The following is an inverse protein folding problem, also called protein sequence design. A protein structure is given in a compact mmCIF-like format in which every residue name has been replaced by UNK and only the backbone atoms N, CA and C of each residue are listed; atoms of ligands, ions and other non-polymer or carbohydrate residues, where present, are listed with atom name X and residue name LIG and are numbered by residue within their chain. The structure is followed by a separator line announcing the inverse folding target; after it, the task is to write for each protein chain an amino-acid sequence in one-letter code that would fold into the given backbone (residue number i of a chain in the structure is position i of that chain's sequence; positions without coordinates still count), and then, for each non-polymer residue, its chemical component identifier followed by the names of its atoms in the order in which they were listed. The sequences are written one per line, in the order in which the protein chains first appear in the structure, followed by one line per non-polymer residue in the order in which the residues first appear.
data_IF_593761529680
#
_entry.id   IF_593761529680
#
_cell.length_a   1.000
_cell.length_b   1.000
_cell.length_c   1.000
_cell.angle_alpha   90.00
_cell.angle_beta   90.00
_cell.angle_gamma   90.00
#
_symmetry.space_group_name_H-M   'P 1'
#
loop_
_entity.id
_entity.type
_entity.pdbx_description
1 polymer ?
#
# COMPACT_ATOMS: atom_id res chain seq x y z
N UNK A 1 -78.37 0.52 -17.09
CA UNK A 1 -77.49 -1.24 -17.23
C UNK A 1 -76.35 -0.97 -17.98
N UNK A 2 -75.44 -0.53 -17.34
CA UNK A 2 -74.12 -0.34 -17.75
C UNK A 2 -72.88 -0.70 -16.60
N UNK A 3 -72.72 -1.89 -16.44
CA UNK A 3 -71.46 -1.78 -14.76
C UNK A 3 -70.85 -0.89 -14.79
N UNK A 4 -70.36 -0.74 -13.63
CA UNK A 4 -69.28 0.00 -13.09
C UNK A 4 -67.92 -0.89 -12.76
N UNK A 5 -66.83 -0.99 -13.85
CA UNK A 5 -66.01 -2.18 -13.66
C UNK A 5 -65.19 -1.40 -12.34
N UNK A 6 -65.18 -2.11 -11.12
CA UNK A 6 -63.71 -1.91 -10.54
C UNK A 6 -62.64 -2.47 -10.71
N UNK A 7 -61.74 -2.04 -11.37
CA UNK A 7 -60.40 -3.08 -11.13
C UNK A 7 -59.34 -2.50 -9.94
N UNK A 8 -59.30 -3.62 -9.22
CA UNK A 8 -58.15 -3.65 -7.76
C UNK A 8 -56.52 -3.16 -8.16
N UNK A 9 -56.76 -1.79 -8.18
CA UNK A 9 -54.84 -1.62 -7.59
C UNK A 9 -54.57 -1.93 -7.13
N UNK A 10 -54.09 -3.39 -7.61
CA UNK A 10 -52.77 -3.91 -6.71
C UNK A 10 -51.73 -3.06 -6.41
N UNK A 11 -51.35 -2.50 -5.43
CA UNK A 11 -50.44 -1.90 -4.81
C UNK A 11 -49.05 -2.65 -4.59
N UNK A 12 -48.25 -2.97 -5.75
CA UNK A 12 -46.71 -3.73 -5.37
C UNK A 12 -46.00 -2.95 -4.56
N UNK A 13 -45.80 -3.14 -3.01
CA UNK A 13 -45.45 -2.48 -2.23
C UNK A 13 -43.72 -2.64 -2.47
N UNK A 14 -42.90 -2.58 -3.21
CA UNK A 14 -41.45 -2.87 -3.55
C UNK A 14 -40.60 -2.08 -2.16
N UNK A 15 -40.32 -2.82 -1.06
CA UNK A 15 -39.80 -2.40 -0.44
C UNK A 15 -38.39 -2.82 -0.61
N UNK A 16 -37.90 -1.10 -1.53
CA UNK A 16 -36.19 -1.47 -1.54
C UNK A 16 -35.62 -1.18 -0.03
N UNK A 17 -35.27 -2.74 -0.04
CA UNK A 17 -34.02 -2.55 1.29
C UNK A 17 -32.59 -2.41 0.55
N UNK A 18 -32.40 -1.42 0.72
CA UNK A 18 -31.48 -0.64 0.69
C UNK A 18 -30.02 -1.02 1.88
N UNK A 19 -30.04 -2.13 1.55
CA UNK A 19 -28.64 -2.75 2.56
C UNK A 19 -27.28 -2.46 2.24
N UNK A 20 -26.80 -0.91 2.33
CA UNK A 20 -25.68 -0.40 2.58
C UNK A 20 -24.96 -1.46 2.27
N UNK A 21 -24.11 -1.24 1.26
CA UNK A 21 -22.82 -2.48 1.02
C UNK A 21 -21.92 -2.05 2.05
N UNK A 22 -21.65 -2.66 2.67
CA UNK A 22 -19.91 -2.17 3.76
C UNK A 22 -18.77 -2.22 2.24
N UNK A 23 -17.80 -1.47 2.67
CA UNK A 23 -16.47 -1.76 1.69
C UNK A 23 -16.61 -3.01 1.14
N UNK A 24 -15.82 -3.62 0.03
CA UNK A 24 -15.17 -4.60 -0.39
C UNK A 24 -15.11 -5.81 0.20
N UNK A 25 -16.10 -6.64 0.13
CA UNK A 25 -15.56 -8.15 0.72
C UNK A 25 -13.99 -8.51 -0.16
N UNK A 26 -12.99 -8.85 0.81
CA UNK A 26 -11.78 -9.08 0.17
C UNK A 26 -11.78 -10.64 -0.97
N UNK A 27 -11.75 -10.92 -1.64
CA UNK A 27 -12.27 -12.25 -2.49
C UNK A 27 -11.47 -13.23 -1.51
N UNK A 28 -13.12 -14.08 -1.33
CA UNK A 28 -13.07 -15.27 -1.02
C UNK A 28 -11.99 -15.98 -1.87
N UNK A 29 -11.44 -17.40 -0.68
CA UNK A 29 -10.46 -18.49 -1.34
C UNK A 29 -10.62 -18.95 -2.34
N UNK A 30 -10.49 -18.19 -3.96
CA UNK A 30 -11.42 -18.72 -5.06
C UNK A 30 -9.82 -20.09 -5.43
N UNK A 31 -10.73 -20.96 -5.44
CA UNK A 31 -10.03 -22.27 -5.86
C UNK A 31 -8.47 -22.56 -6.02
N UNK A 32 -7.24 -23.00 -5.35
CA UNK A 32 -6.15 -23.26 -6.08
C UNK A 32 -5.54 -23.97 -7.28
N UNK A 33 -6.37 -23.10 -8.52
CA UNK A 33 -5.72 -23.59 -9.66
C UNK A 33 -4.40 -22.88 -10.04
N UNK A 34 -3.46 -23.73 -10.53
CA UNK A 34 -2.09 -23.66 -9.75
C UNK A 34 -1.44 -22.19 -10.77
N UNK A 35 -1.17 -21.28 -10.50
CA UNK A 35 -0.98 -19.86 -10.84
C UNK A 35 0.04 -20.24 -11.77
N UNK A 36 -0.03 -19.55 -13.17
CA UNK A 36 1.51 -19.66 -13.62
C UNK A 36 2.51 -19.82 -12.94
N UNK A 37 3.34 -20.27 -13.27
CA UNK A 37 4.72 -19.96 -12.42
C UNK A 37 5.41 -18.32 -13.76
N UNK A 38 6.39 -18.12 -12.30
CA UNK A 38 7.08 -16.84 -12.91
C UNK A 38 7.84 -17.35 -14.08
N UNK A 39 7.96 -16.51 -15.59
CA UNK A 39 8.51 -16.68 -16.50
C UNK A 39 10.07 -16.54 -16.42
N UNK A 40 10.72 -17.30 -17.09
CA UNK A 40 12.33 -17.07 -16.98
C UNK A 40 12.50 -17.09 -18.62
N UNK A 41 12.58 -17.06 -19.51
CA UNK A 41 12.54 -16.92 -21.23
C UNK A 41 13.17 -15.29 -21.49
N UNK A 42 12.85 -14.62 -20.52
CA UNK A 42 13.29 -12.89 -21.02
C UNK A 42 13.84 -12.37 -19.73
N UNK A 43 14.57 -11.56 -19.44
CA UNK A 43 14.65 -10.27 -18.65
C UNK A 43 13.54 -9.49 -17.42
N UNK A 44 13.74 -9.94 -16.28
CA UNK A 44 12.44 -9.55 -15.70
C UNK A 44 12.40 -8.14 -15.74
N UNK A 45 11.19 -8.03 -15.54
CA UNK A 45 10.59 -6.51 -15.70
C UNK A 45 10.18 -6.35 -14.01
N UNK A 46 11.08 -5.43 -13.40
CA UNK A 46 10.30 -5.31 -12.28
C UNK A 46 10.04 -3.72 -11.44
N UNK A 47 8.71 -3.03 -11.48
CA UNK A 47 8.16 -2.44 -11.36
C UNK A 47 8.56 -1.39 -9.97
N UNK A 48 9.23 -0.26 -10.74
CA UNK A 48 9.55 0.43 -9.97
C UNK A 48 8.83 1.42 -9.57
N UNK A 49 8.42 1.07 -7.86
CA UNK A 49 7.17 1.81 -7.15
C UNK A 49 5.72 1.43 -7.44
N UNK A 50 5.23 0.43 -8.43
CA UNK A 50 4.62 -0.06 -9.21
C UNK A 50 4.08 0.95 -10.82
N UNK A 51 3.35 1.07 -11.15
CA UNK A 51 2.86 2.08 -12.36
C UNK A 51 2.92 3.60 -11.68
N UNK A 52 4.28 4.25 -11.47
CA UNK A 52 4.40 5.30 -11.04
C UNK A 52 3.99 6.30 -12.33
N UNK A 53 4.61 6.06 -13.40
CA UNK A 53 4.42 6.92 -13.79
C UNK A 53 2.95 7.86 -14.37
N UNK A 54 2.04 7.01 -14.22
CA UNK A 54 0.66 7.05 -14.06
C UNK A 54 -0.12 7.14 -12.73
N UNK A 55 0.30 6.81 -11.85
CA UNK A 55 -0.85 6.38 -10.37
C UNK A 55 0.59 6.96 -9.46
N UNK A 56 0.29 7.69 -8.49
CA UNK A 56 0.73 8.18 -7.51
C UNK A 56 2.14 6.75 -6.46
N UNK A 57 3.13 7.27 -6.73
CA UNK A 57 3.98 5.54 -6.06
C UNK A 57 3.30 5.29 -5.20
N UNK A 58 4.06 4.02 -4.88
CA UNK A 58 4.00 3.02 -3.74
C UNK A 58 2.07 2.89 -3.40
N UNK A 59 1.48 3.44 -3.70
CA UNK A 59 -0.07 2.69 -4.07
C UNK A 59 -0.47 1.67 -4.41
N UNK A 60 -1.42 1.37 -3.55
CA UNK A 60 -2.38 -0.31 -3.96
C UNK A 60 -2.25 -0.41 -5.75
N UNK A 61 -3.28 0.78 -6.14
CA UNK A 61 -3.68 0.72 -7.50
C UNK A 61 -2.18 0.97 -8.63
N UNK A 62 -1.30 1.50 -8.30
CA UNK A 62 0.27 1.54 -9.08
C UNK A 62 0.49 0.28 -8.97
N UNK A 63 0.69 -0.68 -7.83
CA UNK A 63 0.95 -1.97 -7.94
C UNK A 63 0.11 -3.16 -8.89
N UNK A 64 -1.11 -2.82 -7.91
CA UNK A 64 -2.06 -3.62 -9.60
C UNK A 64 -2.33 -3.10 -10.46
N UNK A 65 -1.94 -2.09 -11.34
CA UNK A 65 -2.05 -1.64 -12.25
C UNK A 65 -0.51 -1.96 -12.94
N UNK A 66 0.85 -2.10 -12.58
CA UNK A 66 1.91 -2.75 -12.72
C UNK A 66 1.98 -4.26 -12.58
N UNK A 67 1.26 -4.98 -12.14
CA UNK A 67 0.39 -6.54 -12.44
C UNK A 67 -0.18 -6.57 -13.92
N UNK A 68 -0.93 -5.95 -13.99
CA UNK A 68 -1.68 -6.22 -15.23
C UNK A 68 -1.11 -5.30 -16.15
N UNK A 69 -0.36 -5.09 -16.27
CA UNK A 69 1.00 -4.37 -17.73
C UNK A 69 1.94 -5.43 -17.68
N UNK A 70 1.91 -6.36 -17.00
CA UNK A 70 2.89 -7.19 -16.73
C UNK A 70 4.11 -7.46 -16.49
N UNK A 71 4.32 -6.96 -15.16
CA UNK A 71 5.25 -7.07 -14.34
C UNK A 71 5.36 -7.53 -14.19
N UNK A 72 7.28 -8.84 -13.75
CA UNK A 72 7.13 -9.75 -12.99
C UNK A 72 7.27 -9.40 -11.86
N UNK A 73 7.82 -8.42 -10.96
CA UNK A 73 7.76 -8.10 -9.87
C UNK A 73 7.36 -6.89 -9.73
N UNK A 74 6.58 -6.52 -8.46
CA UNK A 74 6.48 -5.21 -8.20
C UNK A 74 7.91 -4.91 -7.02
N UNK A 75 7.83 -3.16 -7.01
CA UNK A 75 9.75 -3.44 -5.73
C UNK A 75 8.55 -1.74 -4.97
N UNK A 76 9.18 -2.01 -3.92
CA UNK A 76 8.59 -1.25 -2.70
C UNK A 76 9.11 -0.85 -1.86
N UNK A 77 9.67 0.22 -1.03
CA UNK A 77 10.13 0.86 -0.48
C UNK A 77 9.40 1.02 1.27
N UNK A 78 10.19 0.04 1.75
CA UNK A 78 9.54 0.09 3.39
C UNK A 78 10.19 0.96 4.51
N UNK A 79 9.38 2.00 5.05
CA UNK A 79 9.53 2.41 6.32
C UNK A 79 8.44 2.34 7.48
N UNK A 80 8.77 2.49 8.76
CA UNK A 80 8.30 2.23 9.67
C UNK A 80 7.51 3.61 10.67
N UNK A 81 6.58 3.18 10.81
CA UNK A 81 5.31 4.60 11.36
C UNK A 81 5.52 4.37 13.24
N UNK A 82 5.49 5.42 13.88
CA UNK A 82 5.45 5.83 15.35
C UNK A 82 5.56 4.48 15.64
N UNK A 83 4.27 4.07 15.39
CA UNK A 83 4.07 2.25 16.24
C UNK A 83 4.17 1.29 15.85
N UNK A 84 5.18 1.64 15.04
CA UNK A 84 6.05 0.22 14.63
C UNK A 84 5.72 -0.89 13.42
N UNK A 85 4.44 0.22 12.88
CA UNK A 85 3.69 -0.59 11.68
C UNK A 85 4.89 -0.14 10.12
N UNK A 86 4.95 -1.18 9.54
CA UNK A 86 5.95 -1.42 8.14
C UNK A 86 4.81 -0.47 6.99
N UNK A 87 5.08 0.29 6.06
CA UNK A 87 4.57 0.92 5.24
C UNK A 87 5.34 1.49 3.77
N UNK A 88 4.51 1.23 3.11
CA UNK A 88 5.31 1.59 1.48
C UNK A 88 5.37 3.33 1.52
N UNK A 89 6.76 3.09 1.29
CA UNK A 89 7.15 5.03 0.78
C UNK A 89 8.82 4.95 1.07
N UNK A 90 8.98 5.76 -0.68
CA UNK A 90 10.00 5.84 -0.35
C UNK A 90 11.32 7.25 0.47
N UNK A 91 10.30 8.25 0.44
CA UNK A 91 11.40 9.14 1.56
C UNK A 91 10.83 8.88 3.39
N UNK A 92 11.49 9.74 3.61
CA UNK A 92 11.66 9.63 5.52
C UNK A 92 10.47 10.57 5.57
N UNK A 93 10.31 11.51 4.92
CA UNK A 93 9.28 12.56 4.31
C UNK A 93 8.24 12.50 3.48
N UNK A 94 6.86 12.41 4.22
CA UNK A 94 5.52 12.86 4.08
C UNK A 94 5.32 14.33 2.75
N UNK A 95 6.09 14.99 2.53
CA UNK A 95 5.80 16.43 2.18
C UNK A 95 5.91 16.54 0.64
N UNK A 96 6.12 15.53 -0.11
CA UNK A 96 6.17 15.17 -1.73
C UNK A 96 5.30 14.70 -1.98
N UNK A 97 4.94 13.31 -1.45
CA UNK A 97 4.01 12.17 -1.67
C UNK A 97 2.94 12.47 -1.50
N UNK A 98 2.66 13.17 -0.51
CA UNK A 98 1.23 13.36 0.48
C UNK A 98 0.53 14.71 0.54
N UNK A 99 -0.60 15.01 0.75
CA UNK A 99 -1.26 15.76 1.14
C UNK A 99 -1.19 16.69 2.49
N UNK A 100 -0.16 15.64 3.11
CA UNK A 100 0.26 16.09 4.84
C UNK A 100 0.11 17.63 5.26
N UNK A 101 0.99 18.26 4.16
CA UNK A 101 0.61 19.90 4.66
C UNK A 101 -0.24 20.70 4.47
N UNK A 102 -1.23 20.04 3.80
CA UNK A 102 -3.03 20.57 3.90
C UNK A 102 -3.61 20.54 5.36
N UNK A 103 -3.32 19.54 6.29
CA UNK A 103 -3.84 18.51 7.37
C UNK A 103 -3.30 20.13 8.36
N UNK A 104 -4.25 20.91 8.73
CA UNK A 104 -3.90 21.72 10.04
C UNK A 104 -3.55 20.86 11.22
N UNK A 105 -4.30 19.98 11.31
CA UNK A 105 -3.64 19.08 12.84
C UNK A 105 -2.77 18.32 13.08
N UNK A 106 -1.86 18.47 11.78
CA UNK A 106 -0.14 18.22 11.68
C UNK A 106 0.55 19.43 11.44
N UNK A 107 0.14 20.08 11.60
CA UNK A 107 0.67 21.57 11.45
C UNK A 107 2.46 21.62 12.09
N UNK A 108 2.17 20.90 13.68
CA UNK A 108 3.13 20.85 14.55
C UNK A 108 4.10 19.24 14.69
N UNK A 109 3.80 19.13 13.59
CA UNK A 109 4.65 17.62 12.98
C UNK A 109 6.06 17.72 12.27
N UNK A 110 6.13 19.26 11.54
CA UNK A 110 6.79 19.31 10.96
C UNK A 110 8.16 19.45 11.66
N UNK A 111 9.47 18.57 11.68
CA UNK A 111 10.47 18.37 12.37
C UNK A 111 11.97 18.75 11.58
N UNK A 112 12.95 18.78 12.29
CA UNK A 112 13.92 18.27 11.69
C UNK A 112 15.38 17.15 12.57
N UNK A 113 15.28 16.42 11.88
CA UNK A 113 16.32 14.91 12.39
C UNK A 113 17.87 15.24 11.67
N UNK A 114 18.51 14.66 12.17
CA UNK A 114 20.08 14.51 11.54
C UNK A 114 19.98 13.15 10.72
N UNK A 115 19.62 12.87 9.76
CA UNK A 115 19.64 12.14 8.47
C UNK A 115 20.98 11.39 7.74
N UNK A 116 21.76 10.17 7.99
CA UNK A 116 23.08 9.88 7.89
C UNK A 116 24.04 11.21 7.51
N UNK A 117 24.07 11.90 8.24
CA UNK A 117 24.90 13.12 8.78
C UNK A 117 24.66 14.75 8.12
N UNK A 118 23.15 14.31 7.81
CA UNK A 118 22.59 16.03 7.10
C UNK A 118 21.24 16.08 7.53
N UNK A 119 21.05 17.41 7.77
CA UNK A 119 19.44 18.30 8.36
C UNK A 119 18.66 17.68 7.93
N UNK A 120 17.77 17.48 7.82
CA UNK A 120 16.56 17.04 6.82
C UNK A 120 15.18 17.65 7.66
N UNK A 121 14.54 18.23 7.40
CA UNK A 121 13.23 19.08 7.72
C UNK A 121 12.27 18.56 6.39
N UNK A 122 11.31 18.04 7.84
CA UNK A 122 9.78 17.64 6.75
C UNK A 122 8.98 17.21 7.89
N UNK A 123 7.68 16.26 7.41
CA UNK A 123 7.00 15.56 8.05
C UNK A 123 7.43 13.75 7.98
N UNK A 124 8.09 13.74 9.44
CA UNK A 124 8.71 12.59 9.07
C UNK A 124 7.26 11.06 9.67
N UNK A 125 7.47 10.20 8.61
CA UNK A 125 6.92 9.29 9.29
C UNK A 125 7.00 8.49 10.43
N UNK A 126 7.73 8.81 10.74
CA UNK A 126 8.18 7.88 12.17
C UNK A 126 7.59 8.63 13.22
N UNK A 127 6.99 9.78 13.00
CA UNK A 127 6.61 10.75 13.56
C UNK A 127 4.94 10.00 13.84
N UNK A 128 4.54 9.51 12.70
CA UNK A 128 2.91 9.31 12.41
C UNK A 128 2.76 7.88 12.82
N UNK A 129 1.34 7.57 13.61
CA UNK A 129 0.62 6.67 13.47
C UNK A 129 0.61 5.93 12.53
N UNK A 130 0.47 4.75 12.27
CA UNK A 130 -0.66 4.09 11.17
C UNK A 130 -1.74 4.48 10.84
N UNK A 131 -2.68 4.65 12.07
CA UNK A 131 -3.86 5.51 11.61
C UNK A 131 -4.00 6.97 11.12
N UNK A 132 -3.22 8.20 11.71
CA UNK A 132 -3.09 9.11 11.34
C UNK A 132 -2.37 8.97 10.01
N UNK A 133 -1.46 8.38 9.14
CA UNK A 133 -0.92 7.96 8.14
C UNK A 133 -2.34 7.74 7.08
N UNK A 134 -2.94 6.64 7.52
CA UNK A 134 -4.26 6.47 6.48
C UNK A 134 -5.19 7.51 6.32
N UNK A 135 -5.23 8.44 6.92
CA UNK A 135 -5.54 9.50 6.98
C UNK A 135 -5.31 11.05 5.78
N UNK A 136 -3.97 10.48 5.51
CA UNK A 136 -3.54 11.30 4.32
C UNK A 136 -4.20 10.60 2.89
N UNK A 137 -3.77 11.32 1.74
CA UNK A 137 -3.75 11.28 0.09
C UNK A 137 -2.47 11.31 0.07
N UNK A 138 -1.92 10.35 -1.28
CA UNK A 138 -1.34 10.55 -1.89
C UNK A 138 -1.48 11.19 -3.38
N UNK A 139 0.31 11.65 -3.65
CA UNK A 139 -0.04 12.56 -4.76
C UNK A 139 1.09 12.49 -5.70
N UNK A 140 1.43 12.40 -7.05
CA UNK A 140 2.54 12.51 -7.81
C UNK A 140 3.18 13.34 -6.93
N UNK A 141 4.44 13.35 -7.15
CA UNK A 141 5.66 13.79 -6.68
C UNK A 141 6.31 14.68 -7.63
N UNK A 142 6.77 14.52 -8.90
CA UNK A 142 7.11 15.35 -10.03
C UNK A 142 6.07 15.83 -10.63
N UNK A 143 5.67 16.82 -10.80
CA UNK A 143 4.80 17.89 -11.79
C UNK A 143 4.56 17.88 -13.41
N UNK A 144 5.50 17.21 -13.88
CA UNK A 144 4.97 16.47 -15.11
C UNK A 144 4.62 15.38 -15.22
N UNK A 145 4.35 14.72 -14.09
CA UNK A 145 3.20 13.58 -14.45
C UNK A 145 2.02 13.83 -14.23
N UNK A 146 1.02 13.14 -15.07
CA UNK A 146 -0.80 13.23 -14.78
C UNK A 146 -1.09 13.03 -13.64
N UNK A 147 -1.74 14.63 -12.74
CA UNK A 147 -2.49 14.55 -11.52
C UNK A 147 -3.83 13.87 -11.56
N UNK A 148 -4.06 13.42 -12.76
CA UNK A 148 -5.45 13.09 -12.08
C UNK A 148 -5.83 11.97 -11.43
N UNK A 149 -4.89 10.82 -10.18
CA UNK A 149 -5.04 10.42 -9.31
C UNK A 149 -4.50 10.90 -8.10
N UNK A 150 -4.16 12.46 -7.71
CA UNK A 150 -3.67 12.77 -6.75
C UNK A 150 -5.03 12.74 -5.78
N UNK A 151 -4.74 12.71 -4.33
CA UNK A 151 -6.18 12.50 -3.65
C UNK A 151 -6.71 11.33 -3.33
N UNK A 152 -6.39 10.36 -4.13
CA UNK A 152 -7.52 9.53 -4.27
C UNK A 152 -7.13 8.07 -3.46
N UNK A 153 -6.23 8.27 -2.91
CA UNK A 153 -5.39 6.74 -2.69
C UNK A 153 -4.35 7.28 -1.24
N UNK A 154 -4.55 5.80 0.09
CA UNK A 154 -3.86 6.42 1.19
C UNK A 154 -2.71 5.75 0.88
N UNK A 155 -1.77 5.88 1.98
CA UNK A 155 -0.59 4.79 2.20
C UNK A 155 -1.15 3.47 2.54
N UNK A 156 -0.50 2.70 1.84
CA UNK A 156 -0.29 1.40 2.25
C UNK A 156 0.45 0.50 3.88
N UNK A 157 0.52 -0.53 4.01
CA UNK A 157 1.27 -0.96 4.84
C UNK A 157 1.77 -2.47 3.94
N UNK A 158 2.98 -2.62 4.69
CA UNK A 158 3.84 -3.97 4.07
C UNK A 158 3.01 -5.08 3.46
N UNK A 159 2.17 -5.26 4.75
CA UNK A 159 1.36 -6.44 4.90
C UNK A 159 0.21 -6.64 3.25
N UNK A 160 -0.23 -4.82 3.63
CA UNK A 160 -1.13 -4.94 2.34
C UNK A 160 -0.48 -5.24 0.66
N UNK A 161 0.85 -4.69 0.86
CA UNK A 161 1.61 -4.27 -0.66
C UNK A 161 1.80 -6.10 -0.65
N UNK A 162 2.32 -7.08 0.12
CA UNK A 162 2.78 -8.49 -0.20
C UNK A 162 1.14 -9.52 -0.10
N UNK A 163 0.08 -8.58 0.32
CA UNK A 163 -1.18 -9.49 -0.50
C UNK A 163 -1.28 -9.10 -2.05
N UNK A 164 -1.23 -7.93 -2.71
CA UNK A 164 -1.28 -7.69 -3.61
C UNK A 164 -1.07 -8.36 -4.80
N UNK A 165 0.76 -9.02 -4.57
CA UNK A 165 1.35 -9.57 -5.26
C UNK A 165 0.72 -11.04 -5.16
N UNK A 166 0.47 -11.44 -3.52
CA UNK A 166 -0.28 -12.73 -3.01
C UNK A 166 -1.94 -13.08 -3.72
N UNK A 167 -2.58 -12.31 -4.41
CA UNK A 167 -3.66 -12.10 -4.66
C UNK A 167 -3.56 -11.84 -6.58
N UNK A 168 -2.43 -11.86 -7.28
CA UNK A 168 -2.15 -11.80 -8.16
C UNK A 168 -2.75 -12.63 -8.94
N UNK A 169 -3.79 -13.33 -10.50
CA UNK A 169 -3.82 -14.32 -11.03
C UNK A 169 -2.74 -15.08 -11.03
N UNK A 170 -1.57 -14.29 -11.91
CA UNK A 170 -0.66 -15.19 -11.71
C UNK A 170 0.87 -15.20 -10.63
N UNK A 171 1.85 -16.01 -10.82
CA UNK A 171 2.87 -15.55 -9.91
C UNK A 171 3.93 -14.18 -10.16
N UNK A 172 3.92 -13.21 -8.87
CA UNK A 172 3.74 -12.11 -9.25
C UNK A 172 5.73 -11.95 -7.79
N UNK A 173 6.30 -11.95 -7.95
CA UNK A 173 7.54 -11.62 -6.99
C UNK A 173 7.28 -10.13 -6.14
N UNK A 174 7.77 -9.97 -5.20
CA UNK A 174 7.98 -8.93 -4.50
C UNK A 174 9.26 -8.20 -4.35
N UNK A 175 9.60 -7.11 -4.64
CA UNK A 175 11.14 -6.25 -4.08
C UNK A 175 11.07 -5.21 -3.21
N UNK A 176 10.86 -5.77 -1.88
CA UNK A 176 10.77 -4.80 -1.06
C UNK A 176 12.38 -4.10 -0.86
N UNK A 177 12.49 -3.02 -0.57
CA UNK A 177 13.62 -1.96 0.01
C UNK A 177 13.94 -1.65 1.00
N UNK A 178 14.65 -2.08 1.85
CA UNK A 178 14.69 -1.51 3.64
C UNK A 178 15.22 -0.08 3.40
N UNK A 179 14.74 0.59 3.79
CA UNK A 179 14.98 2.18 3.46
C UNK A 179 15.58 2.90 4.92
N UNK A 180 16.41 3.62 5.34
CA UNK A 180 17.04 3.93 6.17
C UNK A 180 16.89 3.26 7.21
N UNK A 181 17.62 2.18 7.76
CA UNK A 181 17.59 1.15 8.91
C UNK A 181 17.91 1.59 10.21
N UNK A 182 19.17 2.16 10.11
CA UNK A 182 19.82 2.97 10.95
C UNK A 182 18.25 3.95 11.66
N UNK A 183 18.09 5.09 10.76
CA UNK A 183 16.58 6.34 11.57
C UNK A 183 15.74 5.00 11.94
N UNK A 184 14.99 4.39 11.37
CA UNK A 184 14.24 3.74 11.69
C UNK A 184 14.35 2.80 13.36
N UNK A 185 16.03 2.26 13.15
CA UNK A 185 15.96 1.70 15.02
C UNK A 185 16.05 2.83 15.46
N UNK A 186 16.66 4.19 15.64
CA UNK A 186 16.80 5.33 16.23
C UNK A 186 15.55 6.48 16.80
N UNK A 187 14.39 6.12 15.30
CA UNK A 187 13.42 7.24 15.82
C UNK A 187 11.88 6.11 15.96
N UNK A 188 11.66 5.02 15.94
CA UNK A 188 10.47 4.17 15.85
C UNK A 188 10.70 3.42 17.30
N UNK A 189 9.90 3.37 17.77
CA UNK A 189 9.34 2.63 19.43
C UNK A 189 8.98 0.52 19.00
N UNK A 190 10.32 0.44 19.14
CA UNK A 190 9.83 -1.43 18.73
C UNK A 190 9.77 -1.65 19.79
N UNK A 191 9.00 -3.01 19.90
CA UNK A 191 8.32 -3.91 21.22
C UNK A 191 9.03 -5.18 20.86
N UNK A 192 9.48 -5.24 22.60
CA UNK A 192 10.13 -7.08 22.61
C UNK A 192 11.72 -7.19 22.74
N UNK A 193 12.09 -5.55 22.56
CA UNK A 193 13.33 -5.44 22.14
C UNK A 193 13.98 -5.55 20.64
N UNK A 194 13.04 -5.85 19.48
CA UNK A 194 12.73 -6.11 18.49
C UNK A 194 13.38 -4.91 17.74
N UNK A 195 14.51 -4.86 16.17
CA UNK A 195 14.80 -3.94 15.70
C UNK A 195 13.81 -3.80 14.69
N UNK A 196 14.09 -2.54 13.35
CA UNK A 196 13.21 -2.74 12.29
C UNK A 196 13.41 -3.92 11.31
N UNK A 197 15.01 -4.53 11.04
CA UNK A 197 14.96 -5.85 10.35
C UNK A 197 14.35 -6.84 10.89
N UNK A 198 14.38 -7.27 12.05
CA UNK A 198 13.59 -8.07 12.64
C UNK A 198 11.70 -7.85 12.37
N UNK A 199 10.85 -6.94 12.31
CA UNK A 199 10.06 -6.82 12.00
C UNK A 199 9.50 -7.10 10.72
N UNK A 200 10.82 -6.97 9.72
CA UNK A 200 10.55 -6.76 8.05
C UNK A 200 10.85 -8.41 8.03
N UNK A 201 11.70 -8.68 8.84
CA UNK A 201 11.84 -10.29 8.24
C UNK A 201 10.68 -11.35 8.79
N UNK A 202 10.09 -11.20 10.05
CA UNK A 202 9.11 -11.56 10.59
C UNK A 202 8.05 -11.42 9.92
N UNK A 203 7.61 -10.23 9.32
CA UNK A 203 6.66 -9.94 7.96
C UNK A 203 6.82 -11.04 6.56
N UNK A 204 7.71 -11.25 6.08
CA UNK A 204 8.16 -11.80 4.90
C UNK A 204 7.94 -13.07 5.18
N UNK A 205 8.15 -13.73 6.59
CA UNK A 205 8.40 -15.25 7.34
C UNK A 205 6.64 -15.50 6.88
N UNK A 206 6.31 -14.56 7.78
CA UNK A 206 4.29 -14.38 7.87
C UNK A 206 3.68 -14.58 7.16
N UNK A 207 4.26 -13.94 5.46
CA UNK A 207 3.84 -14.36 4.39
C UNK A 207 3.94 -15.43 3.44
N UNK A 208 5.02 -16.38 4.25
CA UNK A 208 5.49 -17.77 3.40
C UNK A 208 6.80 -17.15 2.37
N UNK A 209 7.28 -16.25 2.65
CA UNK A 209 8.61 -15.56 1.79
C UNK A 209 9.54 -15.93 2.52
N UNK A 210 10.37 -17.20 2.18
CA UNK A 210 11.06 -17.82 2.97
C UNK A 210 12.35 -18.26 2.02
N UNK A 211 13.79 -18.24 2.19
CA UNK A 211 14.83 -18.68 1.45
C UNK A 211 15.97 -19.21 2.46
N UNK A 212 16.74 -19.98 1.92
CA UNK A 212 18.19 -20.74 2.47
C UNK A 212 18.90 -18.82 2.17
N UNK A 213 19.87 -18.57 2.87
CA UNK A 213 20.80 -17.85 2.02
C UNK A 213 21.47 -18.47 1.15
N UNK A 214 21.79 -18.05 -0.44
CA UNK A 214 22.48 -18.53 -0.74
C UNK A 214 24.23 -18.40 -1.04
N UNK A 215 24.29 -17.66 -0.25
CA UNK A 215 25.83 -17.35 -0.22
C UNK A 215 26.43 -18.29 1.42
N UNK A 216 26.76 -19.36 1.31
CA UNK A 216 27.42 -20.33 1.82
C UNK A 216 28.61 -19.08 1.62
N UNK A 217 29.07 -18.61 3.46
CA UNK A 217 29.69 -17.72 3.63
C UNK A 217 31.15 -18.85 3.54
N UNK A 218 32.56 -19.20 2.46
CA UNK A 218 33.08 -19.66 2.50
C UNK A 218 34.20 -19.70 3.25
#
# INVERSE_FOLDING_TARGET
MGSRCFAPIIFLSLVAVCAARPLYPLPSKLAQGAKQPLQTSRPYNIAHRGSNGEIPEETGPAYMRAIEEGADFIEGDILATKDGVLVCAHDLILDDTTDVKEHKKFADRRRTYMVQGSNMTGYFIADFTLEELKTLRTKQRLNFRDPQYNGKYPIITFEEYISIALDAPRVVGIYPEMKNPVFNNEHVKWSGGRRYEDVFMETLKKYGYKGSYLSKIG
#
